data_IF_682378115962
#
_entry.id   IF_682378115962
#
_cell.length_a   1.000
_cell.length_b   1.000
_cell.length_c   1.000
_cell.angle_alpha   90.00
_cell.angle_beta   90.00
_cell.angle_gamma   90.00
#
_symmetry.space_group_name_H-M   'P 1'
#
loop_
_entity.id
_entity.type
_entity.pdbx_description
1 polymer ?
#
# COMPACT_ATOMS: atom_id res chain seq x y z
N UNK A 1 11.83 7.56 -1.52
CA UNK A 1 10.65 7.18 -1.62
C UNK A 1 9.79 8.35 -1.44
N UNK A 2 9.16 9.05 -1.78
CA UNK A 2 8.06 9.76 -1.12
C UNK A 2 6.32 9.46 -0.88
N UNK A 3 5.57 9.81 0.28
CA UNK A 3 4.28 9.61 0.46
C UNK A 3 4.01 10.79 1.12
N UNK A 4 2.47 11.58 0.56
CA UNK A 4 2.01 12.20 1.11
C UNK A 4 0.77 11.66 0.69
N UNK A 5 -0.23 12.43 1.68
CA UNK A 5 -1.37 12.74 1.63
C UNK A 5 -2.28 13.79 0.44
N UNK A 6 -3.07 13.42 -0.03
CA UNK A 6 -3.94 13.89 -0.72
C UNK A 6 -5.88 13.97 -0.54
N UNK A 7 -6.13 15.13 -1.02
CA UNK A 7 -7.29 15.38 -0.75
C UNK A 7 -8.46 14.02 -0.96
N UNK A 8 -7.98 12.93 -1.68
CA UNK A 8 -9.19 11.53 -1.79
C UNK A 8 -7.88 10.50 -1.84
N UNK A 9 -7.11 10.71 -1.23
CA UNK A 9 -5.99 9.12 -1.37
C UNK A 9 -4.85 9.46 -0.65
N UNK A 10 -3.95 8.82 -1.73
CA UNK A 10 -2.39 8.54 -1.04
C UNK A 10 -1.23 9.13 -2.39
N UNK A 11 -0.79 10.06 -2.57
CA UNK A 11 0.36 9.76 -3.65
C UNK A 11 1.98 8.97 -3.11
N UNK A 12 2.38 8.43 -3.74
CA UNK A 12 3.49 7.92 -4.32
C UNK A 12 4.23 8.20 -4.80
N UNK A 13 5.36 8.81 -4.92
CA UNK A 13 6.67 8.66 -5.89
C UNK A 13 7.46 7.76 -5.28
N UNK A 14 7.72 6.78 -5.65
CA UNK A 14 8.54 5.56 -6.22
C UNK A 14 9.92 6.05 -7.32
N UNK A 15 10.73 6.25 -7.72
CA UNK A 15 11.81 7.05 -8.13
C UNK A 15 11.42 7.81 -9.34
N UNK A 16 10.74 7.97 -10.39
CA UNK A 16 10.38 8.39 -11.44
C UNK A 16 8.92 8.69 -12.03
N UNK A 17 8.39 7.18 -11.11
CA UNK A 17 7.24 7.15 -10.76
C UNK A 17 5.81 7.38 -10.05
N UNK A 18 4.91 8.09 -10.50
CA UNK A 18 4.17 8.55 -9.86
C UNK A 18 2.88 7.48 -9.38
N UNK A 19 2.52 6.91 -8.30
CA UNK A 19 1.18 6.29 -8.27
C UNK A 19 0.18 6.98 -7.14
N UNK A 20 -0.77 6.48 -7.35
CA UNK A 20 -1.57 7.31 -6.95
C UNK A 20 -3.33 6.09 -6.47
N UNK A 21 -3.35 6.11 -4.80
CA UNK A 21 -3.92 5.59 -4.08
C UNK A 21 -5.47 5.74 -3.97
N UNK A 22 -6.51 5.52 -4.58
CA UNK A 22 -7.68 5.68 -4.17
C UNK A 22 -8.33 6.83 -4.66
N UNK A 23 -7.57 7.82 -5.43
CA UNK A 23 -8.22 8.72 -6.27
C UNK A 23 -8.03 8.33 -7.74
N UNK A 24 -9.54 9.03 -8.74
CA UNK A 24 -9.98 8.66 -10.27
C UNK A 24 -9.72 9.92 -10.57
N UNK A 25 -9.60 11.36 -9.85
CA UNK A 25 -9.86 12.22 -10.69
C UNK A 25 -8.47 12.80 -10.81
N UNK A 26 -7.30 12.40 -10.20
CA UNK A 26 -6.24 12.55 -9.99
C UNK A 26 -5.57 12.15 -11.60
N UNK A 27 -5.22 13.50 -13.04
CA UNK A 27 -5.19 12.80 -13.81
C UNK A 27 -3.27 12.89 -14.35
N UNK A 28 -2.64 13.00 -13.66
CA UNK A 28 -1.13 13.47 -13.46
C UNK A 28 -0.51 11.97 -12.96
N UNK A 29 -1.16 10.93 -12.82
CA UNK A 29 -0.91 9.40 -12.02
C UNK A 29 0.22 8.95 -13.17
N UNK A 30 0.95 8.16 -13.32
CA UNK A 30 1.29 7.39 -13.91
C UNK A 30 0.58 5.92 -13.97
N UNK A 31 0.73 5.58 -12.65
CA UNK A 31 -0.29 4.81 -11.99
C UNK A 31 -1.25 5.26 -11.15
N UNK A 32 -2.09 4.31 -11.60
CA UNK A 32 -3.65 4.81 -9.83
C UNK A 32 -3.75 3.59 -9.60
N UNK A 33 -3.96 2.74 -8.43
CA UNK A 33 -4.70 1.45 -7.54
C UNK A 33 -5.58 2.05 -6.73
N UNK A 34 -7.09 1.91 -6.86
CA UNK A 34 -8.43 1.29 -6.52
C UNK A 34 -8.38 0.32 -5.62
N UNK A 35 -8.45 0.03 -4.36
CA UNK A 35 -8.79 -0.72 -3.78
C UNK A 35 -10.19 -1.50 -3.69
N UNK A 36 -11.11 -0.76 -4.16
CA UNK A 36 -12.34 -0.83 -4.33
C UNK A 36 -12.56 -1.59 -5.80
N UNK A 37 -13.46 -2.46 -5.78
CA UNK A 37 -13.37 -3.45 -7.31
C UNK A 37 -14.41 -2.33 -8.04
N UNK A 38 -13.71 -2.09 -8.76
CA UNK A 38 -14.86 -1.04 -9.87
C UNK A 38 -15.13 -1.49 -11.22
N UNK A 39 -15.78 -2.09 -11.71
CA UNK A 39 -15.60 -2.81 -13.25
C UNK A 39 -16.22 -1.59 -13.79
N UNK A 40 -16.50 -0.29 -13.47
CA UNK A 40 -16.92 0.82 -14.90
C UNK A 40 -15.62 1.67 -15.32
N UNK A 41 -14.46 1.08 -14.10
CA UNK A 41 -13.32 2.07 -14.73
C UNK A 41 -12.75 1.08 -15.82
N UNK A 42 -12.14 1.45 -17.10
CA UNK A 42 -11.56 0.78 -17.67
C UNK A 42 -10.39 1.67 -18.34
N UNK A 43 -9.29 2.33 -17.00
CA UNK A 43 -8.29 3.43 -17.85
C UNK A 43 -6.89 2.70 -17.91
N UNK A 44 -6.02 2.61 -18.60
CA UNK A 44 -4.85 1.09 -19.17
C UNK A 44 -4.05 1.80 -18.03
N UNK A 45 -3.79 3.03 -17.00
CA UNK A 45 -2.95 2.78 -15.90
C UNK A 45 -3.90 3.02 -14.17
N UNK A 46 -5.00 2.46 -14.33
CA UNK A 46 -6.15 2.28 -13.16
C UNK A 46 -5.71 0.50 -13.02
N UNK A 47 -5.27 0.23 -11.90
CA UNK A 47 -5.87 -1.14 -11.28
C UNK A 47 -6.05 -1.31 -10.05
N UNK A 48 -7.71 -1.70 -10.28
CA UNK A 48 -8.77 -2.03 -9.68
C UNK A 48 -9.23 -3.14 -9.69
N UNK A 49 -8.86 -4.31 -9.87
CA UNK A 49 -9.08 -5.98 -10.19
C UNK A 49 -7.75 -6.37 -9.45
N UNK A 50 -8.33 -7.30 -9.09
CA UNK A 50 -7.36 -8.77 -8.51
C UNK A 50 -6.48 -9.09 -9.43
N UNK A 51 -5.53 -9.86 -9.03
CA UNK A 51 -4.55 -10.57 -9.99
C UNK A 51 -3.07 -9.52 -10.07
N UNK A 52 -2.74 -10.78 -11.60
CA UNK A 52 -0.86 -9.98 -11.60
C UNK A 52 -0.63 -9.12 -12.49
N UNK A 53 -0.08 -7.76 -12.36
CA UNK A 53 0.38 -6.70 -12.94
C UNK A 53 1.89 -6.57 -13.48
N UNK A 54 2.34 -5.59 -14.50
CA UNK A 54 3.66 -5.35 -14.60
C UNK A 54 3.13 -3.71 -15.29
N UNK A 55 4.07 -2.57 -14.47
CA UNK A 55 3.63 -1.36 -15.46
C UNK A 55 5.20 -0.83 -15.02
N UNK A 56 5.40 -0.26 -15.90
CA UNK A 56 6.91 0.71 -15.41
C UNK A 56 8.03 -0.06 -14.88
N UNK A 57 8.07 -1.16 -14.93
CA UNK A 57 8.73 -1.95 -14.16
C UNK A 57 8.49 -2.12 -12.20
N UNK A 58 7.46 -1.61 -12.46
CA UNK A 58 6.70 -1.75 -11.07
C UNK A 58 5.52 -3.00 -11.06
N UNK A 59 5.85 -4.36 -10.18
CA UNK A 59 4.90 -5.46 -9.86
C UNK A 59 3.85 -4.65 -9.29
N UNK A 60 2.66 -5.46 -9.43
CA UNK A 60 1.59 -5.51 -8.51
C UNK A 60 0.86 -6.77 -8.49
N UNK A 61 0.49 -6.58 -7.19
CA UNK A 61 -0.33 -8.41 -7.10
C UNK A 61 -1.36 -7.85 -5.51
N UNK A 62 -2.81 -8.17 -7.05
CA UNK A 62 -4.22 -7.88 -6.04
C UNK A 62 -4.49 -8.99 -5.29
N UNK A 63 -5.03 -8.82 -3.80
CA UNK A 63 -5.53 -10.14 -3.30
C UNK A 63 -7.02 -9.75 -3.41
N UNK A 64 -8.00 -10.17 -3.59
CA UNK A 64 -9.38 -10.30 -3.47
C UNK A 64 -9.63 -10.48 -2.34
N UNK A 65 -9.92 -9.70 -1.66
CA UNK A 65 -10.69 -9.68 0.33
C UNK A 65 -12.37 -8.82 0.41
N UNK A 66 -13.38 -9.93 0.40
CA UNK A 66 -14.81 -9.01 -0.38
C UNK A 66 -15.25 -7.52 -1.32
N UNK A 67 -15.20 -6.85 -0.73
CA UNK A 67 -15.41 -5.74 -1.90
C UNK A 67 -14.06 -5.04 -2.22
N UNK A 68 -13.29 -5.50 -0.99
CA UNK A 68 -11.93 -4.94 -1.24
C UNK A 68 -10.90 -5.40 -1.75
N UNK A 69 -9.80 -4.87 -2.21
CA UNK A 69 -8.87 -5.72 -2.44
C UNK A 69 -7.22 -5.11 -1.88
N UNK A 70 -6.37 -6.20 -1.64
CA UNK A 70 -5.53 -5.61 -1.10
C UNK A 70 -4.22 -5.78 -1.78
N UNK A 71 -3.22 -5.19 -1.86
CA UNK A 71 -2.45 -4.64 -3.07
C UNK A 71 -0.95 -5.02 -2.48
N UNK A 72 -0.29 -5.96 -2.96
CA UNK A 72 1.35 -5.47 -2.32
C UNK A 72 2.17 -5.19 -3.79
N UNK A 73 2.61 -3.86 -4.10
CA UNK A 73 3.52 -3.75 -5.19
C UNK A 73 5.09 -3.17 -4.53
N UNK A 74 5.74 -2.81 -6.00
CA UNK A 74 6.78 -2.55 -5.81
C UNK A 74 7.98 -3.47 -6.68
N UNK A 75 9.19 -3.09 -6.39
CA UNK A 75 10.53 -3.61 -6.80
C UNK A 75 10.95 -5.25 -6.47
N UNK A 76 11.64 -5.59 -7.08
CA UNK A 76 12.16 -6.96 -6.30
C UNK A 76 12.54 -6.43 -5.10
N UNK A 77 13.35 -6.03 -4.87
CA UNK A 77 14.56 -5.34 -3.50
C UNK A 77 13.24 -4.81 -2.78
N UNK A 78 12.36 -3.86 -2.87
CA UNK A 78 11.14 -3.30 -2.04
C UNK A 78 9.98 -4.05 -2.40
N UNK A 79 9.45 -4.16 -1.55
CA UNK A 79 7.91 -4.53 -0.91
C UNK A 79 6.93 -3.98 -0.46
N UNK A 80 5.62 -3.08 -1.28
CA UNK A 80 5.12 -2.19 -0.39
C UNK A 80 3.62 -3.07 -0.52
N UNK A 81 2.71 -2.79 0.65
CA UNK A 81 1.17 -3.82 1.17
C UNK A 81 0.64 -2.50 1.11
N UNK A 82 -0.67 -2.36 0.99
CA UNK A 82 -1.56 -1.50 0.74
C UNK A 82 -2.79 -1.92 0.68
N UNK A 83 -3.26 -1.68 2.11
CA UNK A 83 -4.20 -2.06 2.03
C UNK A 83 -5.59 -1.08 3.16
N UNK A 84 -7.23 -1.14 2.97
CA UNK A 84 -8.14 0.08 3.00
C UNK A 84 -9.04 -1.16 4.08
N UNK A 85 -9.07 -2.28 4.19
CA UNK A 85 -10.00 -3.22 5.32
C UNK A 85 -9.02 -4.12 5.84
N UNK A 86 -9.38 -4.61 6.83
CA UNK A 86 -8.82 -5.76 7.34
C UNK A 86 -8.88 -7.17 6.73
N UNK A 87 -7.84 -7.64 6.72
CA UNK A 87 -7.48 -9.05 6.15
C UNK A 87 -7.89 -10.34 7.02
N UNK A 88 -8.77 -10.92 5.90
CA UNK A 88 -9.02 -12.47 5.99
C UNK A 88 -7.92 -13.17 6.33
N UNK A 89 -8.27 -14.12 6.87
CA UNK A 89 -6.76 -15.61 7.11
C UNK A 89 -6.12 -16.54 5.93
N UNK A 90 -6.98 -16.08 4.89
CA UNK A 90 -6.57 -17.00 3.81
C UNK A 90 -5.94 -16.24 3.16
N UNK A 91 -5.95 -14.57 3.10
CA UNK A 91 -5.24 -13.49 2.92
C UNK A 91 -3.62 -13.30 3.02
N UNK A 92 -3.83 -13.58 4.24
CA UNK A 92 -2.50 -13.34 5.08
C UNK A 92 -1.45 -14.38 4.29
N UNK A 93 -2.12 -15.86 4.20
CA UNK A 93 -1.61 -17.25 4.08
C UNK A 93 -0.76 -17.01 2.54
N UNK A 94 -1.64 -15.98 1.62
CA UNK A 94 -1.31 -16.17 -0.01
C UNK A 94 0.03 -15.21 0.23
N UNK A 95 -0.50 -13.83 0.89
CA UNK A 95 0.77 -13.06 0.49
C UNK A 95 2.08 -13.58 1.50
N UNK A 96 2.17 -14.11 2.44
CA UNK A 96 3.03 -14.97 3.19
C UNK A 96 4.17 -15.85 2.03
N UNK A 97 2.78 -16.29 1.25
CA UNK A 97 3.88 -17.77 0.39
C UNK A 97 4.21 -17.03 -0.87
N UNK A 98 3.50 -16.16 -1.41
CA UNK A 98 3.93 -14.93 -2.43
C UNK A 98 5.11 -14.73 -2.21
N UNK A 99 5.60 -13.91 -0.87
CA UNK A 99 6.67 -13.18 -0.78
C UNK A 99 7.70 -13.51 0.42
N UNK A 100 7.68 -14.38 0.35
CA UNK A 100 8.52 -15.21 1.66
C UNK A 100 8.48 -14.67 2.76
N UNK A 101 6.92 -14.73 3.51
CA UNK A 101 6.65 -13.91 4.27
C UNK A 101 7.34 -12.41 5.23
N UNK A 102 7.80 -11.60 3.76
CA UNK A 102 8.25 -10.64 4.29
C UNK A 102 7.48 -8.87 3.42
N UNK A 103 7.52 -8.11 3.66
CA UNK A 103 7.00 -6.91 2.87
C UNK A 103 8.21 -5.73 3.88
N UNK A 104 8.50 -5.15 3.12
CA UNK A 104 9.22 -4.03 3.60
C UNK A 104 8.42 -3.18 4.08
N UNK A 105 7.25 -2.55 4.08
CA UNK A 105 6.24 -1.64 3.89
C UNK A 105 5.13 -1.37 3.92
N UNK A 106 4.22 -1.51 5.10
CA UNK A 106 2.89 -1.67 4.95
C UNK A 106 1.98 -0.15 5.10
N UNK A 107 1.59 0.74 4.11
CA UNK A 107 0.38 1.61 3.72
C UNK A 107 -0.85 0.76 4.19
N UNK A 108 -1.39 1.57 5.36
CA UNK A 108 -2.73 0.60 6.00
C UNK A 108 -3.91 1.81 6.59
N UNK A 109 -5.02 1.68 5.88
CA UNK A 109 -6.18 2.78 6.04
C UNK A 109 -7.36 2.50 6.70
N UNK A 110 -7.74 2.78 7.78
CA UNK A 110 -8.72 1.88 8.57
C UNK A 110 -8.59 0.69 9.34
N UNK A 111 -7.11 0.00 9.62
CA UNK A 111 -6.69 -1.10 9.92
C UNK A 111 -6.40 -0.86 11.06
N UNK A 112 -6.85 -2.06 12.23
CA UNK A 112 -6.92 -1.84 13.73
C UNK A 112 -5.83 -2.62 14.49
N UNK A 113 -5.81 -4.20 13.91
CA UNK A 113 -4.84 -5.07 13.96
C UNK A 113 -3.68 -4.55 13.29
N UNK A 114 -3.11 -3.50 13.35
CA UNK A 114 -1.91 -3.13 12.26
C UNK A 114 -1.04 -3.54 12.97
N UNK A 115 -0.57 -3.74 14.39
CA UNK A 115 0.60 -4.75 15.07
C UNK A 115 0.85 -6.18 14.58
N UNK A 116 -0.41 -6.79 14.34
CA UNK A 116 -0.43 -8.24 13.53
C UNK A 116 -0.24 -8.03 12.61
N UNK A 117 -0.79 -7.41 11.47
CA UNK A 117 0.12 -7.05 10.11
C UNK A 117 1.37 -7.07 10.24
N UNK A 118 1.93 -6.14 11.12
CA UNK A 118 3.18 -5.53 11.04
C UNK A 118 3.88 -7.22 11.32
N UNK A 119 4.17 -7.41 12.79
CA UNK A 119 4.46 -9.17 13.08
C UNK A 119 4.15 -10.00 11.84
N UNK A 120 3.33 -10.44 11.47
CA UNK A 120 2.66 -11.62 10.56
C UNK A 120 3.79 -11.08 9.34
N UNK A 121 3.69 -10.11 8.80
CA UNK A 121 4.44 -10.05 7.75
C UNK A 121 5.94 -9.14 7.57
N UNK A 122 5.93 -9.57 8.97
CA UNK A 122 7.80 -8.93 8.93
C UNK A 122 7.91 -7.12 8.56
N UNK A 123 7.09 -6.59 8.59
CA UNK A 123 7.04 -5.05 8.00
C UNK A 123 7.92 -4.21 9.02
N UNK A 124 8.99 -3.92 8.25
CA UNK A 124 9.94 -2.79 8.27
C UNK A 124 9.43 -1.48 8.95
N UNK A 125 8.48 -1.01 8.20
CA UNK A 125 8.23 0.39 8.30
C UNK A 125 6.38 0.30 7.80
N UNK A 126 5.88 1.02 9.35
CA UNK A 126 4.20 0.58 9.05
C UNK A 126 3.61 2.42 8.65
N UNK A 127 2.98 2.68 8.04
CA UNK A 127 2.20 4.16 7.61
C UNK A 127 0.33 3.70 8.05
N UNK A 128 0.18 4.32 8.67
CA UNK A 128 -1.10 4.32 8.81
C UNK A 128 -1.85 5.89 8.29
N UNK A 129 -2.62 5.97 7.64
CA UNK A 129 -3.08 7.15 7.16
C UNK A 129 -4.62 7.74 7.74
N UNK A 130 -5.09 7.04 9.24
CA UNK A 130 -5.98 7.73 9.72
C UNK A 130 -5.76 7.29 11.16
N UNK A 131 -6.39 8.08 12.08
CA UNK A 131 -6.45 8.31 13.16
C UNK A 131 -6.23 6.65 14.07
N UNK A 132 -5.37 5.80 14.70
CA UNK A 132 -5.51 5.12 15.67
C UNK A 132 -5.73 5.55 17.36
N UNK A 133 -6.51 4.93 17.90
CA UNK A 133 -6.12 5.40 19.34
C UNK A 133 -4.93 4.69 20.24
N UNK A 134 -4.05 5.54 21.01
CA UNK A 134 -3.02 4.87 21.60
C UNK A 134 -1.45 4.60 20.34
N UNK A 135 -1.61 5.59 19.00
CA UNK A 135 -0.99 4.99 18.30
C UNK A 135 0.61 5.69 18.48
N UNK A 136 1.73 4.90 18.74
CA UNK A 136 3.40 5.18 18.91
C UNK A 136 4.11 4.95 18.15
N UNK A 137 4.28 6.64 17.28
CA UNK A 137 5.03 6.40 16.17
C UNK A 137 5.23 7.69 15.45
N UNK A 138 5.82 8.44 14.84
CA UNK A 138 5.85 9.23 14.20
C UNK A 138 4.99 10.27 13.13
N UNK A 139 4.20 11.18 13.81
CA UNK A 139 3.11 11.70 12.56
C UNK A 139 3.85 12.80 11.68
N UNK A 140 3.61 12.83 10.59
CA UNK A 140 4.18 13.32 9.94
C UNK A 140 2.93 13.77 8.54
N UNK A 141 3.37 14.93 7.78
CA UNK A 141 2.50 15.26 7.12
C UNK A 141 2.96 14.49 5.57
N UNK A 142 4.29 15.08 5.39
CA UNK A 142 4.84 14.29 4.65
C UNK A 142 6.13 13.36 4.76
N UNK A 143 6.42 12.11 3.84
CA UNK A 143 6.91 11.21 4.56
C UNK A 143 7.96 10.94 3.32
N UNK A 144 9.10 11.25 4.07
CA UNK A 144 10.38 10.77 2.49
C UNK A 144 11.46 9.16 3.21
N UNK A 145 11.12 8.43 2.57
CA UNK A 145 12.09 6.90 3.09
C UNK A 145 13.49 7.01 1.97
N UNK A 146 14.29 6.48 3.01
CA UNK A 146 15.19 5.66 1.76
C UNK A 146 15.20 4.43 1.81
N UNK A 147 15.04 3.66 0.54
CA UNK A 147 14.67 2.46 0.49
C UNK A 147 15.75 1.42 0.67
N UNK A 148 16.73 2.07 0.45
CA UNK A 148 18.46 1.22 0.11
C UNK A 148 18.88 1.23 2.10
N UNK A 149 18.30 1.77 2.97
CA UNK A 149 18.27 1.88 4.30
C UNK A 149 16.93 2.25 5.06
N UNK A 150 16.04 0.93 4.99
CA UNK A 150 14.70 0.78 5.86
C UNK A 150 15.07 0.58 7.15
N UNK A 151 14.97 1.47 7.89
CA UNK A 151 14.79 1.09 9.59
C UNK A 151 13.57 0.82 10.15
N UNK A 152 13.45 0.00 11.19
CA UNK A 152 12.31 -0.44 11.86
C UNK A 152 11.36 1.28 12.29
N UNK A 153 10.54 1.49 11.85
CA UNK A 153 9.17 2.76 12.82
C UNK A 153 7.90 2.28 12.21
N UNK A 154 7.32 3.25 13.06
CA UNK A 154 6.02 3.39 12.65
C UNK A 154 5.63 4.83 12.24
N UNK A 155 4.80 5.41 11.21
CA UNK A 155 4.11 6.60 10.78
C UNK A 155 2.97 6.48 11.05
N UNK A 156 2.40 8.05 11.49
CA UNK A 156 0.85 8.03 11.50
C UNK A 156 0.72 9.60 10.26
N UNK A 157 0.37 9.18 8.88
CA UNK A 157 0.34 10.01 8.23
C UNK A 157 -1.21 11.38 8.33
N UNK A 158 -0.54 12.57 8.84
CA UNK A 158 -2.15 13.31 8.97
C UNK A 158 -2.40 14.43 7.83
#
# INVERSE_FOLDING_TARGET
>A
MEIKKITEGIEIKFNDIKIILESVKEKTADIKILSKINPNINERNVINLPGEYEMKGIFFRGYQNDENIIFVFGTRETKILYATSEFKDDIYKEIKQDFDESIDIGILKNIKNWQKIKNDLKLKVVILTNKVENFKGKQVKDLKLNLKKLEEENYLLI
#
